data_IF_879974359837
#
_entry.id   IF_879974359837
#
_cell.length_a   1.000
_cell.length_b   1.000
_cell.length_c   1.000
_cell.angle_alpha   90.00
_cell.angle_beta   90.00
_cell.angle_gamma   90.00
#
_symmetry.space_group_name_H-M   'P 1'
#
loop_
_entity.id
_entity.type
_entity.pdbx_description
1 polymer ?
#
# COMPACT_ATOMS: atom_id res chain seq x y z
N UNK A 1 9.77 -17.44 -25.18
CA UNK A 1 10.10 -18.15 -23.69
C UNK A 1 10.83 -17.02 -22.99
N UNK A 2 9.87 -17.52 -21.69
CA UNK A 2 10.80 -16.59 -20.36
C UNK A 2 10.29 -18.08 -19.47
N UNK A 3 10.89 -19.20 -19.00
CA UNK A 3 11.47 -20.20 -18.33
C UNK A 3 10.87 -20.08 -16.90
N UNK A 4 9.21 -20.39 -16.88
CA UNK A 4 8.62 -20.64 -15.42
C UNK A 4 9.56 -21.51 -14.67
N UNK A 5 10.37 -20.59 -13.81
CA UNK A 5 10.93 -21.31 -12.25
C UNK A 5 10.14 -22.13 -11.58
N UNK A 6 9.52 -22.78 -12.25
CA UNK A 6 8.85 -23.69 -11.21
C UNK A 6 9.78 -25.19 -10.92
N UNK A 7 11.14 -24.77 -9.65
CA UNK A 7 11.52 -25.78 -9.18
C UNK A 7 12.29 -25.19 -7.96
N UNK A 8 11.83 -25.73 -7.15
CA UNK A 8 12.37 -25.67 -5.02
C UNK A 8 11.53 -24.41 -4.90
N UNK A 9 10.08 -24.44 -3.78
CA UNK A 9 10.19 -23.42 -2.69
C UNK A 9 11.87 -23.88 -2.12
N UNK A 10 12.64 -22.63 -1.49
CA UNK A 10 13.46 -22.67 -1.10
C UNK A 10 12.47 -22.95 0.52
N UNK A 11 12.75 -23.65 1.29
CA UNK A 11 12.18 -23.45 2.96
C UNK A 11 12.74 -22.59 3.19
N UNK A 12 11.52 -22.13 3.91
CA UNK A 12 11.68 -20.98 5.11
C UNK A 12 11.41 -19.89 4.90
N UNK A 13 11.27 -19.41 3.56
CA UNK A 13 11.45 -17.82 3.23
C UNK A 13 10.01 -17.29 1.96
N UNK A 14 9.05 -16.43 3.08
CA UNK A 14 8.04 -16.18 1.52
C UNK A 14 8.33 -14.98 0.96
N UNK A 15 8.41 -15.52 -0.46
CA UNK A 15 9.50 -14.38 -1.28
C UNK A 15 8.76 -12.90 -1.12
N UNK A 16 6.98 -12.86 -1.06
CA UNK A 16 6.86 -11.39 -0.91
C UNK A 16 7.35 -10.96 0.57
N UNK A 17 7.52 -11.47 1.89
CA UNK A 17 7.92 -11.03 3.16
C UNK A 17 9.71 -10.72 2.68
N UNK A 18 10.33 -11.24 1.88
CA UNK A 18 11.79 -11.03 1.45
C UNK A 18 11.65 -9.26 0.76
N UNK A 19 11.00 -9.33 -0.38
CA UNK A 19 10.81 -7.90 -0.90
C UNK A 19 10.29 -7.08 -0.05
N UNK A 20 9.40 -7.28 0.89
CA UNK A 20 8.99 -5.98 1.88
C UNK A 20 10.31 -6.05 2.85
N UNK A 21 11.14 -6.65 3.06
CA UNK A 21 12.12 -6.36 4.06
C UNK A 21 12.89 -6.01 3.05
N UNK A 22 13.22 -6.03 2.28
CA UNK A 22 14.53 -4.98 0.76
C UNK A 22 13.80 -4.04 1.06
N UNK A 23 12.75 -3.22 0.63
CA UNK A 23 12.11 -2.41 0.43
C UNK A 23 12.17 -1.37 1.67
N UNK A 24 11.83 -2.40 2.91
CA UNK A 24 11.81 -1.33 4.00
C UNK A 24 12.84 -0.97 4.97
N UNK A 25 13.94 -1.54 4.15
CA UNK A 25 15.27 -1.11 4.78
C UNK A 25 16.06 0.04 3.52
N UNK A 26 15.69 0.16 2.50
CA UNK A 26 15.56 1.16 1.66
C UNK A 26 15.38 2.53 2.01
N UNK A 27 13.96 2.74 2.33
CA UNK A 27 12.72 3.50 2.64
C UNK A 27 13.98 4.75 3.45
N UNK A 28 14.12 4.96 4.58
CA UNK A 28 15.37 5.82 4.72
C UNK A 28 16.06 6.92 3.68
N UNK A 29 17.11 5.68 3.00
CA UNK A 29 17.57 6.10 1.85
C UNK A 29 17.14 6.82 1.34
N UNK A 30 15.83 6.20 0.24
CA UNK A 30 15.19 7.22 -0.41
C UNK A 30 14.57 8.41 0.07
N UNK A 31 13.95 8.29 1.10
CA UNK A 31 13.29 9.61 1.78
C UNK A 31 15.07 10.84 1.93
N UNK A 32 16.04 11.01 2.17
CA UNK A 32 16.81 11.17 2.19
C UNK A 32 17.66 11.39 0.85
N UNK A 33 17.34 11.00 -0.44
CA UNK A 33 17.46 11.12 -1.57
C UNK A 33 16.30 11.85 -2.69
N UNK A 34 15.27 11.98 -2.01
CA UNK A 34 14.26 12.75 -2.62
C UNK A 34 14.21 13.92 -1.73
N UNK A 35 14.27 14.31 -0.45
CA UNK A 35 14.18 15.66 0.54
C UNK A 35 12.84 15.40 0.60
N UNK A 36 12.16 14.28 1.44
CA UNK A 36 10.58 14.27 1.57
C UNK A 36 10.84 14.11 2.89
N UNK A 37 9.98 15.02 3.43
CA UNK A 37 9.73 15.51 4.78
C UNK A 37 8.73 14.23 5.43
N UNK A 38 8.51 13.44 5.57
CA UNK A 38 8.06 12.43 6.19
C UNK A 38 8.54 11.64 7.08
N UNK A 39 8.35 11.28 8.65
CA UNK A 39 8.86 9.98 8.89
C UNK A 39 9.37 8.93 8.50
N UNK A 40 10.12 8.36 8.48
CA UNK A 40 10.82 6.68 8.44
C UNK A 40 9.59 6.12 8.86
N UNK A 41 9.32 6.39 9.71
CA UNK A 41 8.31 5.05 10.85
C UNK A 41 7.05 5.01 9.51
N UNK A 42 6.23 6.24 9.30
CA UNK A 42 5.20 6.41 8.86
C UNK A 42 5.44 6.14 7.06
N UNK A 43 6.41 6.15 6.53
CA UNK A 43 6.45 5.60 5.18
C UNK A 43 7.01 4.47 5.46
N UNK A 44 7.83 3.55 6.18
CA UNK A 44 7.14 2.41 5.90
C UNK A 44 5.94 1.66 6.36
N UNK A 45 5.14 2.22 7.39
CA UNK A 45 3.81 2.26 7.68
C UNK A 45 3.26 1.68 6.32
N UNK A 46 2.88 3.30 5.45
CA UNK A 46 2.24 3.66 3.89
C UNK A 46 2.86 2.37 2.97
N UNK A 47 4.27 1.74 2.66
CA UNK A 47 4.78 0.79 2.42
C UNK A 47 3.70 -0.65 2.78
N UNK A 48 3.58 -0.90 4.46
CA UNK A 48 3.02 -2.00 4.32
C UNK A 48 1.58 -2.17 4.08
N UNK A 49 0.62 -1.09 3.99
CA UNK A 49 -0.20 -1.05 4.03
C UNK A 49 -0.48 -1.05 1.65
N UNK A 50 0.05 -1.29 0.91
CA UNK A 50 0.41 -1.39 -0.24
C UNK A 50 -0.04 -2.89 0.09
N UNK A 51 0.92 -3.78 0.95
CA UNK A 51 1.17 -5.17 0.67
C UNK A 51 -0.02 -5.52 1.28
N UNK A 52 -0.50 -5.27 2.87
CA UNK A 52 -1.71 -5.56 3.42
C UNK A 52 -2.98 -4.97 2.38
N UNK A 53 -2.76 -4.28 1.04
CA UNK A 53 -4.15 -4.17 0.14
C UNK A 53 -3.98 -5.20 -0.38
N UNK A 54 -2.69 -6.03 -0.60
CA UNK A 54 -2.91 -7.53 -1.74
C UNK A 54 -2.95 -8.86 -0.92
N UNK A 55 -3.51 -8.59 0.11
CA UNK A 55 -3.02 -10.03 1.31
C UNK A 55 -3.96 -10.96 0.71
N UNK A 56 -5.19 -10.46 0.06
CA UNK A 56 -6.32 -11.33 -0.45
C UNK A 56 -5.98 -12.04 -1.27
N UNK A 57 -5.10 -12.11 -2.19
CA UNK A 57 -4.53 -12.66 -3.29
C UNK A 57 -4.21 -13.81 -3.46
N UNK A 58 -4.49 -15.24 -4.02
CA UNK A 58 -3.75 -16.57 -3.40
C UNK A 58 -3.34 -17.38 -4.66
N UNK A 59 -3.82 -16.50 -5.94
CA UNK A 59 -3.21 -17.18 -7.47
C UNK A 59 -1.38 -17.33 -7.04
N UNK A 60 -0.67 -17.69 -7.35
CA UNK A 60 0.75 -17.88 -7.41
C UNK A 60 1.65 -16.89 -8.57
N UNK A 61 0.19 -17.01 -9.57
CA UNK A 61 0.83 -16.49 -11.09
C UNK A 61 0.93 -14.67 -10.82
N UNK A 62 -0.30 -14.60 -10.18
CA UNK A 62 -0.67 -13.08 -9.66
C UNK A 62 0.39 -12.54 -8.59
N UNK A 63 0.74 -13.47 -7.46
CA UNK A 63 1.89 -12.90 -6.57
C UNK A 63 3.02 -12.87 -7.72
N UNK A 64 4.14 -13.60 -7.70
CA UNK A 64 4.95 -13.88 -8.70
C UNK A 64 4.70 -12.15 -9.39
N UNK A 65 4.06 -11.53 -10.16
CA UNK A 65 3.60 -10.85 -11.42
C UNK A 65 3.93 -9.72 -10.16
N UNK A 66 3.08 -9.39 -9.24
CA UNK A 66 3.55 -8.38 -8.16
C UNK A 66 4.79 -8.33 -7.39
N UNK A 67 5.43 -9.45 -6.79
CA UNK A 67 6.79 -8.96 -6.51
C UNK A 67 7.45 -8.68 -8.06
N UNK A 68 7.09 -9.00 -8.81
CA UNK A 68 8.26 -8.19 -10.08
C UNK A 68 7.77 -6.96 -10.25
N UNK A 69 6.41 -6.20 -10.17
CA UNK A 69 6.38 -5.30 -10.26
C UNK A 69 7.13 -4.27 -9.06
N UNK A 70 6.70 -4.70 -7.59
CA UNK A 70 7.64 -4.27 -6.54
C UNK A 70 8.85 -3.67 -6.41
N UNK A 71 9.55 -5.07 -7.28
CA UNK A 71 11.24 -4.63 -7.67
C UNK A 71 11.31 -3.88 -8.28
N UNK A 72 10.78 -3.58 -9.59
CA UNK A 72 10.99 -3.10 -10.53
C UNK A 72 10.50 -1.39 -9.90
N UNK A 73 9.80 -1.17 -9.62
CA UNK A 73 9.18 -0.05 -8.89
C UNK A 73 10.20 0.52 -7.87
N UNK A 74 10.95 -0.37 -7.17
CA UNK A 74 12.02 -0.13 -5.80
C UNK A 74 13.11 0.65 -6.83
N UNK A 75 13.76 -0.32 -8.03
CA UNK A 75 14.72 -0.17 -8.69
C UNK A 75 14.50 1.35 -9.01
N UNK A 76 13.64 1.86 -9.99
CA UNK A 76 13.52 2.82 -10.62
C UNK A 76 13.33 3.82 -9.84
N UNK A 77 12.88 3.73 -8.04
CA UNK A 77 13.05 4.92 -7.26
C UNK A 77 14.94 4.84 -6.74
N UNK A 78 15.53 3.67 -7.24
CA UNK A 78 17.24 4.05 -6.06
C UNK A 78 17.81 4.90 -7.55
N UNK A 79 17.19 4.13 -8.91
CA UNK A 79 18.32 4.87 -9.80
C UNK A 79 17.75 6.14 -10.33
N UNK A 80 16.62 7.02 -9.28
CA UNK A 80 16.24 8.20 -9.92
C UNK A 80 15.65 8.50 -11.14
N UNK A 81 14.66 7.14 -11.84
CA UNK A 81 14.33 7.34 -12.78
C UNK A 81 12.62 8.26 -12.40
N UNK A 82 12.13 8.12 -11.33
CA UNK A 82 10.72 9.09 -10.81
C UNK A 82 11.63 10.15 -10.37
N UNK A 83 10.82 10.68 -10.33
CA UNK A 83 10.54 12.16 -10.03
C UNK A 83 9.94 12.10 -8.37
N UNK A 84 10.20 13.11 -7.60
CA UNK A 84 9.43 13.77 -6.47
C UNK A 84 7.74 13.59 -6.22
N UNK A 85 7.44 13.85 -7.18
CA UNK A 85 5.88 13.91 -7.11
C UNK A 85 5.49 13.08 -6.85
N UNK A 86 6.17 11.84 -7.82
CA UNK A 86 5.56 10.42 -7.60
C UNK A 86 5.50 9.82 -6.31
N UNK A 87 6.71 9.79 -6.31
CA UNK A 87 6.80 9.36 -5.01
C UNK A 87 6.11 9.91 -3.39
N UNK A 88 5.91 11.23 -3.39
CA UNK A 88 4.41 11.71 -2.52
C UNK A 88 3.61 11.60 -2.93
N UNK A 89 2.92 10.93 -4.26
CA UNK A 89 1.30 10.92 -4.31
C UNK A 89 1.34 9.44 -3.85
N UNK A 90 2.85 8.65 -4.46
CA UNK A 90 2.59 7.03 -3.61
C UNK A 90 2.66 6.95 -2.21
N UNK A 91 3.50 7.99 -1.54
CA UNK A 91 3.53 7.55 0.19
C UNK A 91 2.00 8.13 0.70
N UNK A 92 1.07 9.70 0.26
CA UNK A 92 0.33 9.41 1.11
C UNK A 92 -1.55 8.56 0.42
N UNK A 93 -1.12 7.75 -1.11
CA UNK A 93 -1.92 6.97 -1.16
C UNK A 93 -1.92 5.83 -0.22
N UNK A 94 -0.39 5.50 0.25
CA UNK A 94 -0.31 4.43 1.38
C UNK A 94 -0.84 5.08 2.60
N UNK A 95 -0.82 6.17 2.87
CA UNK A 95 -1.03 6.83 3.91
C UNK A 95 -2.90 6.53 4.12
N UNK A 96 -3.19 6.96 2.84
CA UNK A 96 -4.67 6.95 2.96
C UNK A 96 -5.33 5.84 3.00
N UNK A 97 -4.82 4.48 2.86
CA UNK A 97 -5.42 3.22 3.01
C UNK A 97 -5.04 2.78 4.57
N UNK A 98 -4.10 3.71 5.23
CA UNK A 98 -4.01 3.24 6.68
C UNK A 98 -5.48 3.42 6.92
N UNK A 99 -5.92 5.07 7.30
CA UNK A 99 -6.96 5.62 7.69
C UNK A 99 -8.40 5.29 7.38
N UNK A 100 -8.05 4.52 6.35
CA UNK A 100 -9.56 3.76 6.15
C UNK A 100 -9.96 2.79 6.91
N UNK A 101 -9.27 2.43 8.29
CA UNK A 101 -9.80 1.19 8.73
C UNK A 101 -10.62 1.32 9.97
N UNK A 102 -10.91 2.57 10.42
CA UNK A 102 -12.06 2.79 11.12
C UNK A 102 -12.83 4.38 10.84
N UNK A 103 -13.71 3.60 10.20
CA UNK A 103 -15.41 3.91 10.47
C UNK A 103 -15.57 3.02 11.48
N UNK A 104 -15.54 2.82 12.49
CA UNK A 104 -16.62 2.27 13.49
C UNK A 104 -17.95 3.13 13.15
N UNK A 105 -18.63 1.94 12.47
CA UNK A 105 -20.20 2.97 12.27
C UNK A 105 -20.87 3.05 13.26
N UNK A 106 -20.92 4.14 13.84
CA UNK A 106 -22.13 4.95 14.72
C UNK A 106 -23.16 5.08 14.08
N UNK A 107 -24.03 4.27 14.13
CA UNK A 107 -25.25 4.99 12.88
C UNK A 107 -25.51 6.20 13.63
N UNK A 108 -25.67 6.09 14.58
CA UNK A 108 -25.92 7.29 15.76
C UNK A 108 -24.99 8.78 15.46
N UNK A 109 -23.59 8.56 15.26
CA UNK A 109 -23.33 9.84 14.31
C UNK A 109 -23.32 10.59 13.07
N UNK A 110 -23.59 9.13 12.27
CA UNK A 110 -24.15 9.63 11.06
C UNK A 110 -25.65 9.75 10.58
N UNK A 111 -26.38 9.22 11.42
CA UNK A 111 -27.90 10.17 11.92
C UNK A 111 -27.61 11.48 12.05
N UNK A 112 -27.15 11.85 12.99
CA UNK A 112 -26.53 12.88 13.63
C UNK A 112 -26.02 13.98 11.99
N UNK A 113 -25.23 13.57 11.45
CA UNK A 113 -24.24 14.67 10.51
C UNK A 113 -25.36 14.48 9.49
N UNK A 114 -26.49 13.26 8.88
CA UNK A 114 -27.36 13.79 7.95
C UNK A 114 -28.19 14.70 8.36
N UNK A 115 -28.84 14.64 9.77
CA UNK A 115 -29.65 15.76 10.60
C UNK A 115 -29.44 16.93 10.23
N UNK A 116 -28.27 17.46 10.65
CA UNK A 116 -27.26 18.69 10.68
C UNK A 116 -26.91 19.37 8.99
N UNK A 117 -26.80 18.16 8.31
CA UNK A 117 -26.51 18.33 6.74
C UNK A 117 -27.85 18.66 5.74
N UNK A 118 -29.24 18.47 6.20
CA UNK A 118 -30.55 18.67 5.87
C UNK A 118 -30.59 17.79 5.11
N UNK A 119 -29.94 16.43 4.65
CA UNK A 119 -30.21 15.29 4.19
C UNK A 119 -31.49 14.49 4.44
N UNK A 120 -32.55 14.61 4.05
CA UNK A 120 -33.90 14.05 4.90
C UNK A 120 -33.73 12.47 4.02
N UNK A 121 -33.05 11.67 5.28
CA UNK A 121 -33.08 10.60 4.81
C UNK A 121 -34.41 9.47 4.82
N UNK A 122 -35.55 10.14 5.03
CA UNK A 122 -36.83 9.38 4.83
C UNK A 122 -37.18 9.19 3.68
N UNK A 123 -36.32 8.04 2.97
CA UNK A 123 -37.15 7.60 1.86
C UNK A 123 -38.03 6.27 2.61
N UNK A 124 -39.27 6.75 2.37
CA UNK A 124 -40.66 5.97 2.52
C UNK A 124 -40.39 4.41 1.21
N UNK A 125 -40.11 3.90 1.94
CA UNK A 125 -39.80 2.52 1.39
C UNK A 125 -41.86 2.46 1.75
N UNK A 126 -42.36 2.43 0.31
CA UNK A 126 -44.24 1.77 0.01
C UNK A 126 -43.85 -0.08 0.27
#
# INVERSE_FOLDING_TARGET
MALRLSGNKLVGTNPAVTVYRHITKQVPRVLTLYDINMEPREARLAVQAFFRKNADVKDPRVIDMLISKANMELEETLMQWKQKSHLVTLLDSGVSLLNQKSQEFDEFEEGLDNFFAGIDTNHDEK
#
